data_IF_754133972413
#
_entry.id   IF_754133972413
#
_cell.length_a   1.000
_cell.length_b   1.000
_cell.length_c   1.000
_cell.angle_alpha   90.00
_cell.angle_beta   90.00
_cell.angle_gamma   90.00
#
_symmetry.space_group_name_H-M   'P 1'
#
loop_
_entity.id
_entity.type
_entity.pdbx_description
1 polymer ?
#
# COMPACT_ATOMS: atom_id res chain seq x y z
N UNK A 1 -8.18 29.50 11.41
CA UNK A 1 -8.85 28.54 11.61
C UNK A 1 -9.63 28.02 10.42
N UNK A 2 -9.35 28.86 9.14
CA UNK A 2 -10.50 28.12 8.06
C UNK A 2 -9.50 27.38 6.94
N UNK A 3 -8.41 27.07 6.87
CA UNK A 3 -8.37 26.89 5.34
C UNK A 3 -8.90 25.54 5.41
N UNK A 4 -8.72 24.71 6.00
CA UNK A 4 -9.56 23.09 5.90
C UNK A 4 -10.84 23.44 5.27
N UNK A 5 -11.76 24.57 6.15
CA UNK A 5 -13.29 24.66 6.06
C UNK A 5 -13.03 25.47 4.20
N UNK A 6 -12.42 26.35 3.87
CA UNK A 6 -11.55 26.44 2.87
C UNK A 6 -11.91 25.82 1.50
N UNK A 7 -11.06 24.85 1.85
CA UNK A 7 -10.53 23.42 1.14
C UNK A 7 -11.78 22.65 0.49
N UNK A 8 -12.25 22.65 2.09
CA UNK A 8 -13.63 22.04 1.71
C UNK A 8 -14.72 22.56 1.13
N UNK A 9 -14.87 24.13 1.28
CA UNK A 9 -16.12 24.32 0.24
C UNK A 9 -15.20 24.89 -1.27
N UNK A 10 -14.27 24.79 -1.46
CA UNK A 10 -13.54 24.75 -2.53
C UNK A 10 -13.61 23.47 -3.59
N UNK A 11 -13.91 22.90 -2.40
CA UNK A 11 -13.71 21.34 -3.74
C UNK A 11 -15.45 20.56 -3.32
N UNK A 12 -16.37 21.49 -2.74
CA UNK A 12 -17.68 20.84 -2.32
C UNK A 12 -18.02 19.58 -3.05
N UNK A 13 -18.15 20.36 -4.75
CA UNK A 13 -18.98 19.73 -5.81
C UNK A 13 -18.41 18.66 -6.15
N UNK A 14 -17.05 18.43 -6.07
CA UNK A 14 -16.41 17.56 -6.34
C UNK A 14 -16.90 15.86 -5.48
N UNK A 15 -16.27 16.77 -4.12
CA UNK A 15 -16.58 15.70 -2.96
C UNK A 15 -18.01 15.20 -3.32
N UNK A 16 -19.08 15.76 -3.30
CA UNK A 16 -20.45 15.51 -3.64
C UNK A 16 -20.36 14.74 -4.64
N UNK A 17 -19.91 14.96 -6.17
CA UNK A 17 -20.29 13.96 -7.26
C UNK A 17 -19.24 12.77 -6.93
N UNK A 18 -17.90 12.75 -6.83
CA UNK A 18 -17.25 11.44 -6.44
C UNK A 18 -18.12 10.42 -5.10
N UNK A 19 -18.98 11.33 -4.08
CA UNK A 19 -19.64 10.26 -3.22
C UNK A 19 -20.93 9.65 -3.68
N UNK A 20 -21.59 10.43 -4.83
CA UNK A 20 -22.40 9.18 -5.61
C UNK A 20 -21.99 8.04 -6.58
N UNK A 21 -21.12 7.90 -7.01
CA UNK A 21 -20.14 6.78 -7.78
C UNK A 21 -20.15 5.86 -6.39
N UNK A 22 -21.26 4.80 -7.13
CA UNK A 22 -21.44 3.61 -6.51
C UNK A 22 -20.57 2.50 -6.84
N UNK A 23 -19.57 2.76 -7.90
CA UNK A 23 -18.79 1.85 -8.69
C UNK A 23 -17.41 2.32 -7.86
N UNK A 24 -16.85 3.00 -7.36
CA UNK A 24 -15.66 3.00 -6.41
C UNK A 24 -15.62 2.99 -5.36
N UNK A 25 -14.49 2.64 -4.73
CA UNK A 25 -14.27 2.57 -3.22
C UNK A 25 -14.39 4.07 -2.54
N UNK A 26 -14.36 3.94 -1.13
CA UNK A 26 -14.05 5.57 -0.60
C UNK A 26 -12.60 6.11 -0.92
N UNK A 27 -11.39 5.10 -1.02
CA UNK A 27 -10.09 5.17 -1.02
C UNK A 27 -10.05 6.02 -2.62
N UNK A 28 -10.83 5.48 -4.01
CA UNK A 28 -10.77 5.77 -5.30
C UNK A 28 -11.67 6.95 -5.36
N UNK A 29 -12.53 7.19 -4.41
CA UNK A 29 -13.48 8.59 -4.51
C UNK A 29 -12.26 9.50 -4.47
N UNK A 30 -11.82 9.82 -3.25
CA UNK A 30 -11.03 10.46 -2.69
C UNK A 30 -9.60 10.72 -3.67
N UNK A 31 -9.38 9.66 -4.34
CA UNK A 31 -8.02 10.15 -5.43
C UNK A 31 -8.48 10.69 -6.23
N UNK A 32 -10.06 10.32 -7.04
CA UNK A 32 -10.55 11.44 -7.78
C UNK A 32 -10.22 12.86 -7.41
N UNK A 33 -11.01 13.16 -6.10
CA UNK A 33 -11.03 14.64 -5.84
C UNK A 33 -10.35 15.42 -5.57
N UNK A 34 -8.69 14.84 -5.34
CA UNK A 34 -7.58 15.18 -5.15
C UNK A 34 -6.84 15.26 -6.70
N UNK A 35 -7.12 14.32 -7.56
CA UNK A 35 -6.41 14.58 -9.01
C UNK A 35 -7.13 15.42 -9.55
N UNK A 36 -8.35 15.68 -9.82
CA UNK A 36 -9.61 17.01 -9.98
C UNK A 36 -9.05 18.46 -9.89
N UNK A 37 -9.08 18.75 -8.17
CA UNK A 37 -8.73 19.95 -7.76
C UNK A 37 -7.54 20.47 -7.95
N UNK A 38 -6.25 19.05 -7.86
CA UNK A 38 -5.18 19.21 -7.32
C UNK A 38 -4.33 18.65 -6.03
N UNK A 39 -4.17 18.29 -5.41
CA UNK A 39 -3.34 17.77 -3.84
C UNK A 39 -2.65 18.93 -3.43
N UNK A 40 -2.36 19.93 -3.94
CA UNK A 40 -1.61 21.24 -3.63
C UNK A 40 -3.19 22.26 -2.96
N UNK A 41 -3.92 21.82 -3.68
CA UNK A 41 -5.03 23.18 -3.25
C UNK A 41 -5.91 22.55 -1.93
N UNK A 42 -5.73 21.41 -1.80
CA UNK A 42 -6.31 20.38 -0.89
C UNK A 42 -5.61 19.78 0.37
N UNK A 43 -3.95 20.50 0.65
CA UNK A 43 -3.76 19.92 1.92
C UNK A 43 -3.85 19.53 2.82
N UNK A 44 -4.65 20.25 3.64
CA UNK A 44 -5.66 19.83 4.73
C UNK A 44 -5.93 18.92 5.06
N UNK A 45 -7.18 18.69 3.56
CA UNK A 45 -8.21 17.46 3.47
C UNK A 45 -7.01 16.52 3.17
N UNK A 46 -6.44 16.57 2.01
CA UNK A 46 -5.24 15.12 2.09
C UNK A 46 -4.28 14.54 3.09
N UNK A 47 -3.79 15.24 4.12
CA UNK A 47 -3.53 14.98 5.30
C UNK A 47 -4.29 14.13 5.85
N UNK A 48 -5.68 14.62 6.43
CA UNK A 48 -6.65 14.02 7.59
C UNK A 48 -6.81 13.02 6.92
N UNK A 49 -7.63 13.12 5.09
CA UNK A 49 -8.37 12.06 4.50
C UNK A 49 -6.61 10.51 4.08
N UNK A 50 -5.82 10.65 3.91
CA UNK A 50 -4.88 10.06 4.16
C UNK A 50 -4.70 8.94 5.20
N UNK A 51 -4.62 10.13 6.74
CA UNK A 51 -4.53 9.86 7.66
C UNK A 51 -6.09 9.40 8.14
N UNK A 52 -6.94 8.98 8.34
CA UNK A 52 -8.38 8.24 8.31
C UNK A 52 -8.64 6.66 7.10
N UNK A 53 -7.88 7.04 5.96
CA UNK A 53 -7.85 5.75 5.27
C UNK A 53 -6.47 4.80 5.55
N UNK A 54 -5.34 5.25 6.07
CA UNK A 54 -4.35 4.42 6.50
C UNK A 54 -4.43 3.92 7.92
N UNK A 55 -5.31 4.26 8.74
CA UNK A 55 -5.74 3.27 9.68
C UNK A 55 -7.28 1.87 8.93
N UNK A 56 -6.99 0.68 8.99
CA UNK A 56 -8.12 0.13 8.33
C UNK A 56 -9.08 -0.25 9.48
N UNK A 57 -10.45 -0.03 8.75
CA UNK A 57 -11.39 -0.12 9.53
C UNK A 57 -12.19 -1.55 10.48
N UNK A 58 -11.39 -2.52 10.22
CA UNK A 58 -11.55 -4.05 10.47
C UNK A 58 -10.27 -4.86 10.81
N UNK A 59 -10.26 -5.38 11.49
CA UNK A 59 -9.25 -6.41 11.88
C UNK A 59 -8.40 -7.26 11.00
N UNK A 60 -9.93 -7.68 9.83
CA UNK A 60 -10.07 -8.95 9.04
C UNK A 60 -9.02 -8.84 8.49
N UNK A 61 -8.15 -7.49 8.25
CA UNK A 61 -6.55 -7.45 7.36
C UNK A 61 -6.01 -8.57 8.05
N UNK A 62 -5.59 -7.54 9.17
CA UNK A 62 -4.70 -8.09 10.24
C UNK A 62 -4.40 -9.54 10.46
N UNK A 63 -5.64 -10.24 10.61
CA UNK A 63 -6.97 -11.79 10.95
C UNK A 63 -5.76 -12.56 9.56
N UNK A 64 -5.91 -11.78 8.39
CA UNK A 64 -5.32 -12.95 7.31
C UNK A 64 -4.31 -12.61 7.51
N UNK A 65 -3.59 -11.70 7.57
CA UNK A 65 -1.92 -12.05 7.99
C UNK A 65 -1.38 -12.97 8.64
N UNK A 66 -2.32 -13.21 9.90
CA UNK A 66 -1.86 -13.93 11.01
C UNK A 66 -2.35 -15.51 10.56
N UNK A 67 -3.30 -15.49 9.32
CA UNK A 67 -3.48 -17.06 8.88
C UNK A 67 -2.57 -16.99 8.22
N UNK A 68 -2.09 -16.53 7.38
CA UNK A 68 -1.06 -16.60 6.39
C UNK A 68 0.18 -17.17 7.10
N UNK A 69 0.59 -15.75 7.92
CA UNK A 69 2.01 -16.30 8.89
C UNK A 69 2.05 -17.85 9.99
N UNK A 70 0.60 -18.23 9.98
CA UNK A 70 0.10 -19.76 10.85
C UNK A 70 0.70 -20.43 10.25
N UNK A 71 0.35 -20.49 8.56
CA UNK A 71 0.40 -21.43 7.60
C UNK A 71 1.66 -21.75 7.16
N UNK A 72 2.71 -20.64 7.11
CA UNK A 72 4.00 -20.64 6.65
C UNK A 72 5.00 -20.96 7.82
N UNK A 73 4.71 -20.70 9.20
CA UNK A 73 5.42 -20.44 10.15
C UNK A 73 4.41 -21.75 11.57
N UNK A 74 5.32 -22.63 11.47
CA UNK A 74 4.79 -23.75 12.60
C UNK A 74 6.06 -24.24 13.24
N UNK A 75 6.14 -24.65 14.19
CA UNK A 75 7.11 -24.73 14.97
C UNK A 75 7.74 -26.50 14.77
N UNK A 76 6.74 -26.93 14.27
CA UNK A 76 6.81 -28.37 13.63
C UNK A 76 7.83 -28.77 12.50
N UNK A 77 7.00 -28.00 11.47
CA UNK A 77 7.06 -28.01 10.09
C UNK A 77 8.18 -27.42 9.29
N UNK A 78 8.99 -26.05 9.98
CA UNK A 78 9.60 -24.85 9.25
C UNK A 78 10.68 -23.97 10.06
N UNK A 79 11.78 -24.79 10.44
CA UNK A 79 12.81 -23.73 11.05
C UNK A 79 13.25 -22.88 10.76
N UNK A 80 12.35 -21.72 9.70
CA UNK A 80 12.65 -20.88 8.97
C UNK A 80 12.57 -19.28 10.66
N UNK A 81 13.76 -18.64 10.37
CA UNK A 81 13.98 -17.50 11.02
C UNK A 81 12.57 -16.62 10.68
N UNK A 82 12.31 -16.25 11.67
CA UNK A 82 11.60 -14.37 11.69
C UNK A 82 11.53 -13.91 10.82
N UNK A 83 12.82 -13.24 10.43
CA UNK A 83 13.46 -12.31 9.14
C UNK A 83 12.66 -13.13 7.90
N UNK A 84 13.10 -14.16 7.57
CA UNK A 84 12.74 -15.15 6.99
C UNK A 84 11.11 -14.98 6.20
N UNK A 85 10.42 -15.71 7.31
CA UNK A 85 9.18 -15.04 7.17
C UNK A 85 8.23 -14.00 6.96
N UNK A 86 9.18 -13.29 7.97
CA UNK A 86 8.63 -11.60 7.56
C UNK A 86 8.65 -11.26 6.54
N UNK A 87 9.85 -11.54 5.38
CA UNK A 87 10.29 -11.28 4.45
C UNK A 87 9.32 -12.09 3.16
N UNK A 88 9.00 -13.25 3.47
CA UNK A 88 8.35 -13.90 2.90
C UNK A 88 6.52 -13.71 2.27
N UNK A 89 6.31 -12.97 3.57
CA UNK A 89 4.81 -12.44 4.08
C UNK A 89 4.84 -10.95 3.23
N UNK A 90 5.54 -9.95 3.36
CA UNK A 90 5.46 -9.26 2.79
C UNK A 90 5.75 -9.47 1.56
N UNK A 91 6.40 -10.04 0.82
CA UNK A 91 5.96 -10.61 -0.51
C UNK A 91 4.89 -10.77 -1.03
N UNK A 92 4.62 -11.90 -0.54
CA UNK A 92 3.47 -12.61 -0.81
C UNK A 92 2.32 -11.62 -0.97
N UNK A 93 1.92 -10.64 0.08
CA UNK A 93 0.65 -9.22 0.23
C UNK A 93 1.19 -8.43 -0.36
N UNK A 94 1.90 -7.90 -0.82
CA UNK A 94 2.50 -6.53 -1.62
C UNK A 94 2.81 -6.68 -3.19
N UNK A 95 2.87 -8.11 -3.35
CA UNK A 95 3.31 -8.16 -4.66
C UNK A 95 1.75 -8.65 -5.42
N UNK A 96 1.07 -7.84 -6.30
CA UNK A 96 -0.12 -8.40 -7.28
C UNK A 96 0.68 -8.53 -8.15
N UNK A 97 1.48 -9.32 -8.36
CA UNK A 97 1.66 -10.08 -9.56
C UNK A 97 1.76 -11.84 -9.50
N UNK A 98 1.51 -12.16 -10.52
CA UNK A 98 1.78 -13.66 -10.19
C UNK A 98 3.29 -14.40 -10.40
N UNK A 99 3.62 -15.53 -9.70
CA UNK A 99 5.00 -16.01 -9.11
C UNK A 99 5.57 -16.11 -10.58
N UNK A 100 4.89 -16.37 -11.58
CA UNK A 100 5.67 -16.39 -12.87
C UNK A 100 6.46 -15.14 -13.83
N UNK A 101 5.76 -14.49 -13.23
CA UNK A 101 5.40 -12.99 -14.28
C UNK A 101 6.70 -12.26 -13.21
N UNK A 102 6.42 -12.22 -11.69
CA UNK A 102 7.31 -12.10 -10.68
C UNK A 102 8.95 -12.74 -11.37
N UNK A 103 9.07 -14.00 -11.40
CA UNK A 103 10.49 -14.44 -11.74
C UNK A 103 10.77 -13.63 -13.18
N UNK A 104 9.90 -13.90 -14.28
CA UNK A 104 10.81 -12.95 -15.62
C UNK A 104 10.85 -11.54 -15.35
N UNK A 105 10.03 -10.98 -14.61
CA UNK A 105 10.44 -9.31 -13.80
C UNK A 105 11.74 -9.59 -13.12
N UNK A 106 11.75 -10.48 -12.58
CA UNK A 106 13.21 -10.29 -11.49
C UNK A 106 14.53 -10.44 -12.44
N UNK A 107 14.19 -11.48 -13.55
CA UNK A 107 15.39 -12.15 -14.24
C UNK A 107 15.41 -10.89 -15.18
N UNK A 108 14.91 -9.94 -15.38
CA UNK A 108 15.17 -8.79 -16.59
C UNK A 108 16.35 -7.81 -15.33
N UNK A 109 15.56 -7.30 -14.63
CA UNK A 109 16.17 -6.63 -13.54
C UNK A 109 17.26 -6.85 -12.65
N UNK A 110 18.61 -6.20 -13.90
CA UNK A 110 19.92 -6.78 -13.53
C UNK A 110 20.62 -6.20 -12.34
N UNK A 111 19.89 -4.89 -11.91
CA UNK A 111 20.52 -4.45 -10.73
C UNK A 111 19.81 -4.93 -9.72
N UNK A 112 18.81 -5.65 -9.23
CA UNK A 112 18.63 -6.80 -8.71
C UNK A 112 19.37 -7.35 -8.43
N UNK A 113 19.41 -8.35 -9.29
CA UNK A 113 19.94 -10.04 -9.89
C UNK A 113 21.34 -9.22 -9.51
N UNK A 114 22.16 -8.10 -9.44
CA UNK A 114 23.60 -7.75 -9.09
C UNK A 114 23.70 -7.54 -7.79
N UNK A 115 22.44 -6.96 -6.69
CA UNK A 115 22.27 -6.52 -5.73
C UNK A 115 22.14 -7.77 -4.41
N UNK A 116 21.21 -8.44 -5.02
CA UNK A 116 20.99 -10.32 -4.21
C UNK A 116 22.38 -10.79 -4.45
N UNK A 117 23.17 -10.71 -5.65
CA UNK A 117 24.48 -11.03 -5.82
C UNK A 117 25.70 -11.07 -4.58
N UNK A 118 25.66 -9.30 -4.28
CA UNK A 118 26.36 -8.56 -3.58
C UNK A 118 26.16 -9.26 -2.66
N UNK A 119 27.41 -9.28 -1.13
CA UNK A 119 27.03 -9.04 0.39
C UNK A 119 26.45 -8.13 0.57
N UNK A 120 26.20 -6.53 0.03
CA UNK A 120 25.89 -5.43 0.60
C UNK A 120 23.85 -5.78 0.99
N UNK A 121 24.15 -5.31 2.06
CA UNK A 121 22.88 -5.62 2.48
C UNK A 121 22.27 -4.25 2.71
N UNK A 122 21.24 -4.32 1.86
CA UNK A 122 19.87 -2.97 2.16
C UNK A 122 20.03 -1.89 1.59
N UNK A 123 21.21 -1.34 0.92
CA UNK A 123 21.08 0.35 0.33
C UNK A 123 20.65 0.30 -1.55
N UNK A 124 20.24 -0.95 -2.53
CA UNK A 124 20.36 -0.85 -3.51
C UNK A 124 19.09 -0.31 -3.80
N UNK A 125 18.14 0.20 -3.14
CA UNK A 125 17.22 0.81 -3.68
C UNK A 125 17.22 2.51 -3.14
N UNK A 126 17.97 2.97 -3.58
CA UNK A 126 18.10 4.34 -3.29
C UNK A 126 17.38 5.59 -4.37
N UNK A 127 16.14 6.16 -3.71
CA UNK A 127 15.06 7.15 -5.07
C UNK A 127 14.67 6.62 -6.05
#
# INVERSE_FOLDING_TARGET
>A
MDKLYEEFCASQEEIETARQDPQKSTSEKWVSVFQKVGKANLTNLFQIVSFVLSVPGSNAFVERIFSLMANKWSDARNRCSTDLIKTELQISVNMNMPCKDFFLAAQKDKELLGAVRSSKKYPWKNK
#
